data_IF_335811702023
#
_entry.id   IF_335811702023
#
_cell.length_a   1.000
_cell.length_b   1.000
_cell.length_c   1.000
_cell.angle_alpha   90.00
_cell.angle_beta   90.00
_cell.angle_gamma   90.00
#
_symmetry.space_group_name_H-M   'P 1'
#
loop_
_entity.id
_entity.type
_entity.pdbx_description
1 polymer ?
#
# COMPACT_ATOMS: atom_id res chain seq x y z
N UNK A 1 28.41 10.23 16.91
CA UNK A 1 27.34 9.32 17.13
C UNK A 1 26.23 9.93 15.98
N UNK A 2 26.50 9.16 14.52
CA UNK A 2 25.35 9.31 13.73
C UNK A 2 24.10 8.71 14.89
N UNK A 3 23.06 10.25 14.78
CA UNK A 3 21.81 9.65 15.36
C UNK A 3 20.68 8.32 14.24
N UNK A 4 20.40 7.47 14.82
CA UNK A 4 19.80 6.48 14.20
C UNK A 4 18.80 6.96 13.75
N UNK A 5 18.13 7.33 12.49
CA UNK A 5 16.92 7.59 12.75
C UNK A 5 15.91 6.24 12.64
N UNK A 6 15.19 6.83 13.98
CA UNK A 6 14.11 6.04 13.94
C UNK A 6 13.17 5.64 13.09
N UNK A 7 13.26 4.42 12.29
CA UNK A 7 12.23 4.16 11.52
C UNK A 7 10.75 4.48 12.49
N UNK A 8 10.25 5.32 11.71
CA UNK A 8 8.36 5.77 11.97
C UNK A 8 8.03 4.65 11.13
N UNK A 9 7.18 3.97 12.16
CA UNK A 9 6.40 2.46 11.35
C UNK A 9 4.61 2.92 12.33
N UNK A 10 3.93 2.79 11.38
CA UNK A 10 2.64 2.42 11.63
C UNK A 10 1.77 0.94 10.60
N UNK A 11 0.96 0.43 11.92
CA UNK A 11 0.42 -0.80 11.27
C UNK A 11 -1.35 -0.51 12.17
N UNK A 12 -1.82 -0.88 10.51
CA UNK A 12 -3.33 -0.64 10.43
C UNK A 12 -3.96 -1.95 10.02
N UNK A 13 -4.36 -2.40 11.35
CA UNK A 13 -5.41 -3.48 11.00
C UNK A 13 -6.80 -3.30 9.78
N UNK A 14 -6.91 -3.95 9.23
CA UNK A 14 -8.03 -3.27 8.26
C UNK A 14 -9.11 -4.34 8.13
N UNK A 15 -10.29 -4.49 8.55
CA UNK A 15 -11.42 -5.25 8.58
C UNK A 15 -12.54 -4.56 8.37
N UNK A 16 -12.96 -3.00 8.13
CA UNK A 16 -13.81 -2.38 7.61
C UNK A 16 -13.68 -1.41 7.11
N UNK A 17 -14.56 -0.66 6.16
CA UNK A 17 -14.14 0.51 5.13
C UNK A 17 -13.26 1.27 6.20
N UNK A 18 -14.41 1.35 7.50
CA UNK A 18 -13.22 2.81 8.33
C UNK A 18 -11.90 2.27 8.44
N UNK A 19 -11.28 1.37 8.26
CA UNK A 19 -10.12 0.83 8.69
C UNK A 19 -9.34 1.40 7.48
N UNK A 20 -9.88 1.50 6.22
CA UNK A 20 -9.57 1.92 4.68
C UNK A 20 -8.88 3.57 5.24
N UNK A 21 -10.14 4.16 5.97
CA UNK A 21 -9.74 5.83 5.95
C UNK A 21 -8.79 5.42 7.05
N UNK A 22 -8.52 5.02 7.61
CA UNK A 22 -7.59 4.89 8.83
C UNK A 22 -5.98 4.66 8.49
N UNK A 23 -5.93 3.72 7.20
CA UNK A 23 -4.63 3.25 6.79
C UNK A 23 -4.62 4.56 5.90
N UNK A 24 -5.03 5.52 5.14
CA UNK A 24 -5.02 6.09 3.92
C UNK A 24 -4.47 7.45 4.70
N UNK A 25 -5.33 7.88 5.72
CA UNK A 25 -4.38 9.14 6.81
C UNK A 25 -3.51 9.34 7.25
N UNK A 26 -3.39 8.09 7.75
CA UNK A 26 -1.54 7.52 8.38
C UNK A 26 -1.00 7.46 7.28
N UNK A 27 -0.97 7.19 6.64
CA UNK A 27 -0.25 7.19 5.18
C UNK A 27 0.18 8.41 4.86
N UNK A 28 -0.49 9.54 4.57
CA UNK A 28 -0.64 10.82 3.75
C UNK A 28 -0.12 11.46 5.08
N UNK A 29 0.06 11.02 6.36
CA UNK A 29 0.40 12.15 7.59
C UNK A 29 1.70 11.67 7.68
N UNK A 30 2.68 10.48 7.28
CA UNK A 30 4.05 10.10 7.35
C UNK A 30 4.34 10.31 6.29
N UNK A 31 3.99 10.32 5.04
CA UNK A 31 4.61 10.90 3.69
C UNK A 31 4.50 12.79 3.77
N UNK A 32 3.64 13.25 4.67
CA UNK A 32 3.82 14.53 4.71
C UNK A 32 5.44 15.24 5.43
N UNK A 33 5.68 13.92 6.75
CA UNK A 33 6.45 14.07 7.27
C UNK A 33 7.88 13.92 6.87
N UNK A 34 7.85 12.86 5.87
CA UNK A 34 9.36 12.77 5.23
C UNK A 34 9.76 13.59 4.08
N UNK A 35 8.40 14.64 3.50
CA UNK A 35 9.15 15.73 2.47
C UNK A 35 8.50 15.40 1.56
N UNK A 36 7.43 14.47 1.10
CA UNK A 36 6.56 14.49 0.12
C UNK A 36 5.79 15.73 -0.31
N UNK A 37 5.78 16.31 -1.81
CA UNK A 37 5.12 16.98 -1.51
C UNK A 37 3.19 16.86 -1.35
N UNK A 38 2.38 17.71 -1.33
CA UNK A 38 1.02 17.53 -0.70
C UNK A 38 0.41 16.96 -2.13
N UNK A 39 0.34 17.67 -2.96
CA UNK A 39 0.32 16.12 -4.08
C UNK A 39 1.09 14.50 -4.03
N UNK A 40 1.67 14.47 -3.82
CA UNK A 40 2.80 13.53 -4.18
C UNK A 40 2.20 12.79 -2.80
N UNK A 41 1.78 13.28 -1.82
CA UNK A 41 1.45 12.43 -0.36
C UNK A 41 -0.32 11.61 -0.68
N UNK A 42 -0.79 12.72 -1.58
CA UNK A 42 -1.86 12.01 -1.74
C UNK A 42 -2.05 11.12 -2.24
N UNK A 43 -0.84 11.25 -3.59
CA UNK A 43 -0.83 10.08 -3.96
C UNK A 43 -0.83 8.54 -3.89
N UNK A 44 0.17 9.09 -2.74
CA UNK A 44 0.88 7.90 -1.81
C UNK A 44 -0.42 6.99 -1.08
N UNK A 45 -1.79 8.10 -0.46
CA UNK A 45 -2.74 7.71 0.23
C UNK A 45 -3.52 7.04 -0.70
N UNK A 46 -3.95 7.30 -1.52
CA UNK A 46 -5.07 7.01 -2.77
C UNK A 46 -4.26 5.68 -2.77
N UNK A 47 -2.79 5.02 -3.26
CA UNK A 47 -2.21 4.15 -3.02
C UNK A 47 -2.59 2.98 -1.91
N UNK A 48 -2.11 3.54 -1.01
CA UNK A 48 -2.72 3.31 0.20
C UNK A 48 -4.00 2.39 0.33
N UNK A 49 -5.02 3.46 0.15
CA UNK A 49 -6.46 3.49 -0.09
C UNK A 49 -6.91 1.55 -1.05
N UNK A 50 -6.33 1.56 -2.16
CA UNK A 50 -6.55 0.61 -3.10
C UNK A 50 -5.64 -0.70 -2.48
N UNK A 51 -4.68 -0.51 -1.91
CA UNK A 51 -4.01 -2.08 -1.43
C UNK A 51 -4.80 -2.21 -0.02
N UNK A 52 -5.70 -1.34 0.74
CA UNK A 52 -6.50 -1.41 1.67
C UNK A 52 -7.50 -2.73 1.27
N UNK A 53 -8.58 -1.94 0.56
CA UNK A 53 -9.57 -2.20 -0.07
C UNK A 53 -9.33 -3.54 -0.67
N UNK A 54 -8.25 -3.50 -1.47
CA UNK A 54 -7.59 -5.45 -2.00
C UNK A 54 -7.98 -6.19 -0.52
N UNK A 55 -7.57 -6.11 0.10
CA UNK A 55 -7.79 -6.85 1.78
C UNK A 55 -9.09 -7.54 1.96
N UNK A 56 -9.79 -5.81 1.65
CA UNK A 56 -11.27 -6.63 2.22
C UNK A 56 -12.48 -7.00 0.96
N UNK A 57 -11.63 -7.12 -0.47
CA UNK A 57 -12.10 -7.80 -1.21
C UNK A 57 -11.84 -9.13 -1.40
N UNK A 58 -10.56 -9.40 -0.97
CA UNK A 58 -10.27 -10.94 -1.06
C UNK A 58 -10.12 -11.45 0.43
N UNK A 59 -9.53 -10.77 1.34
CA UNK A 59 -9.85 -11.15 2.26
C UNK A 59 -10.46 -11.22 3.67
N UNK A 60 -11.06 -10.04 3.37
CA UNK A 60 -11.92 -9.84 4.81
C UNK A 60 -11.21 -9.37 5.76
N UNK A 61 -10.16 -9.61 5.64
CA UNK A 61 -9.37 -8.86 6.90
C UNK A 61 -7.70 -9.22 6.69
N UNK A 62 -7.03 -8.15 7.11
CA UNK A 62 -5.42 -8.34 6.38
C UNK A 62 -4.87 -7.12 7.85
N UNK A 63 -3.38 -6.35 7.31
CA UNK A 63 -2.85 -5.67 8.01
C UNK A 63 -2.06 -4.84 6.64
N UNK A 64 -2.04 -3.71 6.61
CA UNK A 64 -1.33 -2.39 6.06
C UNK A 64 -0.47 -1.88 7.42
N UNK A 65 1.34 -2.54 6.88
CA UNK A 65 1.96 -1.62 7.48
C UNK A 65 2.83 -0.56 6.80
N UNK A 66 3.47 0.41 7.50
CA UNK A 66 3.79 1.76 6.44
C UNK A 66 5.10 2.36 7.57
N UNK A 67 6.04 2.32 6.67
CA UNK A 67 7.56 2.73 7.84
C UNK A 67 8.40 3.18 6.37
N UNK A 68 8.75 4.51 7.88
CA UNK A 68 9.91 5.13 6.70
C UNK A 68 11.11 4.47 6.47
N UNK A 69 11.81 4.64 5.22
CA UNK A 69 13.03 3.56 4.81
C UNK A 69 14.13 4.88 4.06
N UNK A 70 15.52 4.38 4.03
CA UNK A 70 16.20 5.37 3.70
C UNK A 70 17.40 4.32 2.96
N UNK A 71 17.77 4.97 1.91
CA UNK A 71 19.20 4.30 0.67
C UNK A 71 19.45 4.94 0.20
N UNK A 72 20.93 5.17 0.71
CA UNK A 72 21.72 5.81 0.07
C UNK A 72 21.41 7.30 -0.01
N UNK A 73 21.03 7.76 1.03
CA UNK A 73 20.55 9.21 1.50
C UNK A 73 18.95 9.97 0.87
N UNK A 74 18.77 8.59 0.30
CA UNK A 74 17.30 8.99 0.09
C UNK A 74 16.14 8.35 0.86
N UNK A 75 15.28 9.75 1.25
CA UNK A 75 14.17 8.83 1.83
C UNK A 75 12.91 8.66 1.11
N UNK A 76 12.33 7.90 1.53
CA UNK A 76 10.76 6.85 1.24
C UNK A 76 10.35 6.52 2.11
N UNK A 77 8.86 5.73 1.88
CA UNK A 77 7.63 5.54 2.37
C UNK A 77 8.14 3.97 1.87
N UNK A 78 7.85 2.57 2.74
CA UNK A 78 7.30 1.34 2.13
C UNK A 78 6.16 1.30 2.93
N UNK A 79 5.54 0.47 1.65
CA UNK A 79 3.81 0.05 2.92
C UNK A 79 3.73 -1.09 2.07
N UNK A 80 3.36 -2.18 3.42
CA UNK A 80 3.11 -4.00 3.07
C UNK A 80 1.74 -3.86 3.45
N UNK A 81 0.64 -4.64 2.07
CA UNK A 81 -0.35 -4.80 2.39
C UNK A 81 -0.74 -6.44 2.69
N UNK A 82 -0.75 -7.45 3.54
CA UNK A 82 -0.68 -8.58 4.36
C UNK A 82 -1.74 -9.10 4.10
N UNK A 83 -2.42 -10.18 3.91
CA UNK A 83 -3.50 -10.71 4.11
C UNK A 83 -3.65 -12.35 4.09
N UNK A 84 -4.66 -13.28 4.58
CA UNK A 84 -4.06 -14.51 4.68
C UNK A 84 -5.25 -15.19 4.05
N UNK A 85 -5.76 -14.72 3.26
CA UNK A 85 -6.86 -15.05 2.69
C UNK A 85 -6.62 -16.00 1.12
N UNK A 86 -7.73 -16.31 0.45
CA UNK A 86 -7.38 -17.12 -0.70
C UNK A 86 -6.34 -17.09 -1.63
N UNK A 87 -6.14 -15.71 -1.71
CA UNK A 87 -4.96 -15.32 -2.51
C UNK A 87 -6.08 -14.76 -3.72
N UNK A 88 -5.61 -14.11 -4.47
CA UNK A 88 -5.88 -13.18 -5.50
C UNK A 88 -6.09 -14.07 -6.87
N UNK A 89 -7.53 -14.71 -7.54
CA UNK A 89 -7.19 -15.52 -8.57
C UNK A 89 -6.80 -14.36 -9.76
N UNK A 90 -6.02 -15.62 -10.52
CA UNK A 90 -5.62 -14.67 -11.82
C UNK A 90 -4.78 -13.45 -11.34
N UNK A 91 -3.66 -13.79 -11.08
CA UNK A 91 -3.02 -12.00 -10.47
C UNK A 91 -2.78 -11.11 -11.57
N UNK A 92 -2.48 -12.18 -12.47
CA UNK A 92 -2.15 -11.29 -13.91
C UNK A 92 -3.40 -10.40 -14.38
N UNK A 93 -4.54 -11.06 -14.41
CA UNK A 93 -5.53 -10.27 -14.82
C UNK A 93 -6.04 -9.07 -13.86
N UNK A 94 -5.87 -9.10 -12.67
CA UNK A 94 -5.77 -8.09 -11.15
C UNK A 94 -4.99 -7.24 -11.62
N UNK A 95 -3.77 -7.30 -12.32
CA UNK A 95 -2.64 -6.38 -12.92
C UNK A 95 -2.99 -5.87 -14.21
N UNK A 96 -4.01 -5.69 -15.03
CA UNK A 96 -4.80 -5.21 -16.04
C UNK A 96 -4.99 -3.69 -16.03
N UNK A 97 -4.95 -2.95 -16.90
CA UNK A 97 -5.49 -1.83 -17.31
C UNK A 97 -7.14 -2.49 -17.21
N UNK A 98 -7.68 -1.71 -16.48
CA UNK A 98 -9.52 -1.23 -16.30
C UNK A 98 -9.73 -2.84 -16.01
N UNK A 99 -9.24 -3.61 -15.41
CA UNK A 99 -9.28 -4.79 -14.83
C UNK A 99 -9.84 -4.45 -13.25
N UNK A 100 -11.36 -4.92 -12.77
CA UNK A 100 -11.78 -4.73 -11.38
C UNK A 100 -12.79 -5.64 -11.36
N UNK A 101 -12.42 -6.52 -10.22
CA UNK A 101 -13.05 -7.40 -9.68
C UNK A 101 -14.39 -6.79 -8.88
N UNK A 102 -14.35 -5.53 -8.38
CA UNK A 102 -15.29 -5.52 -7.03
C UNK A 102 -16.56 -4.50 -7.98
N UNK A 103 -16.36 -4.12 -9.76
CA UNK A 103 -17.29 -3.63 -10.67
C UNK A 103 -17.37 -1.73 -9.71
N UNK A 104 -16.08 -1.45 -8.77
CA UNK A 104 -16.17 -0.10 -8.68
C UNK A 104 -15.16 0.44 -9.70
N UNK A 105 -15.23 1.90 -9.62
CA UNK A 105 -14.54 2.79 -10.11
C UNK A 105 -13.28 2.85 -9.69
N UNK A 106 -12.05 2.81 -9.46
CA UNK A 106 -11.01 2.78 -8.75
C UNK A 106 -9.69 2.44 -9.83
N UNK A 107 -8.39 2.55 -8.90
CA UNK A 107 -7.27 2.25 -9.46
C UNK A 107 -7.25 1.40 -9.51
N UNK A 108 -7.09 0.27 -8.47
CA UNK A 108 -6.88 -0.94 -9.09
C UNK A 108 -5.44 -1.34 -8.44
N UNK A 109 -5.06 -2.54 -8.91
CA UNK A 109 -3.52 -2.78 -8.44
C UNK A 109 -2.40 -1.64 -9.96
N UNK A 110 -3.56 -2.01 -10.81
CA UNK A 110 -2.83 -1.00 -12.01
C UNK A 110 -2.25 0.10 -12.20
N UNK A 111 -3.21 0.64 -10.73
CA UNK A 111 -2.83 2.05 -10.56
C UNK A 111 -2.04 2.45 -9.77
N UNK A 112 -2.04 1.16 -8.54
CA UNK A 112 -1.03 1.13 -7.25
C UNK A 112 0.25 1.24 -8.10
N UNK A 113 0.71 0.49 -8.83
CA UNK A 113 1.77 0.22 -9.45
C UNK A 113 2.43 1.60 -10.70
N UNK A 114 1.51 1.86 -11.02
CA UNK A 114 1.43 3.54 -11.98
C UNK A 114 1.80 4.48 -10.61
N UNK A 115 1.51 4.53 -9.62
CA UNK A 115 1.73 5.80 -8.24
C UNK A 115 3.05 5.01 -7.68
N UNK A 116 3.15 3.93 -7.58
CA UNK A 116 4.57 3.58 -6.95
C UNK A 116 5.98 3.55 -7.28
N UNK A 117 6.86 3.74 -7.33
CA UNK A 117 8.14 3.52 -7.71
C UNK A 117 8.54 1.96 -7.43
N UNK A 118 7.98 1.07 -6.71
CA UNK A 118 8.24 -0.24 -6.74
C UNK A 118 7.19 -0.63 -6.42
N UNK A 119 7.01 -1.74 -6.77
CA UNK A 119 5.77 -2.90 -6.89
C UNK A 119 5.79 -4.29 -6.57
N UNK A 120 5.75 -5.11 -5.51
CA UNK A 120 5.85 -6.30 -5.27
C UNK A 120 4.48 -6.94 -5.26
N UNK A 121 4.11 -8.39 -5.86
CA UNK A 121 2.80 -8.72 -5.62
C UNK A 121 3.20 -10.05 -5.23
N UNK A 122 3.08 -10.57 -4.35
CA UNK A 122 3.51 -12.54 -4.01
C UNK A 122 1.57 -12.83 -3.08
N UNK A 123 1.50 -13.57 -3.96
CA UNK A 123 -0.02 -14.21 -3.78
C UNK A 123 -0.33 -15.88 -4.36
N UNK A 124 -0.62 -17.00 -3.85
CA UNK A 124 -0.87 -18.05 -4.27
C UNK A 124 -2.28 -18.45 -3.57
N UNK A 125 -2.84 -19.65 -4.28
CA UNK A 125 -3.75 -20.25 -3.48
C UNK A 125 -3.94 -20.14 -2.12
N UNK A 126 -4.53 -19.80 -1.55
CA UNK A 126 -4.77 -20.57 -0.35
C UNK A 126 -3.35 -19.62 0.71
N UNK A 127 -2.69 -19.11 0.03
CA UNK A 127 -1.66 -18.47 1.04
C UNK A 127 -1.67 -17.38 1.42
N UNK A 128 -2.89 -17.07 0.58
CA UNK A 128 -3.20 -15.44 0.87
C UNK A 128 -2.40 -14.21 -0.39
N UNK A 129 -2.52 -12.87 0.18
CA UNK A 129 -1.42 -11.58 -0.42
C UNK A 129 -0.45 -11.21 0.19
N UNK A 130 0.47 -10.68 -0.26
CA UNK A 130 1.29 -9.88 0.31
C UNK A 130 1.93 -8.41 -1.02
N UNK A 131 1.54 -7.01 -1.03
CA UNK A 131 2.39 -6.29 -1.59
C UNK A 131 2.52 -5.69 -0.68
N UNK A 132 3.78 -5.10 -1.79
CA UNK A 132 4.82 -4.38 -1.07
C UNK A 132 5.11 -3.26 -1.87
N UNK A 133 5.07 -2.04 -1.58
CA UNK A 133 5.35 -0.38 -2.42
C UNK A 133 6.24 0.35 -1.92
N UNK A 134 7.18 0.45 -2.47
CA UNK A 134 8.03 1.93 -2.34
C UNK A 134 7.70 3.41 -3.21
N UNK A 135 8.51 4.27 -2.25
CA UNK A 135 8.00 5.15 -3.63
C UNK A 135 9.29 6.77 -2.53
N UNK A 136 9.83 6.96 -3.28
CA UNK A 136 11.08 7.71 -3.05
C UNK A 136 10.62 9.38 -3.18
N UNK A 137 11.24 9.92 -1.78
CA UNK A 137 11.21 11.53 -1.80
C UNK A 137 12.04 12.15 -3.12
N UNK A 138 11.82 12.62 -4.01
CA UNK A 138 12.55 13.77 -4.93
C UNK A 138 12.29 14.92 -4.96
#
# INVERSE_FOLDING_TARGET
>A
MREEAVATEARVVVETDRDIVSARQQGRFMAAQLGFSPGTATLIATAISELARNILLYASRGEVTMRTIENNGSKGIRVEARDEGPGIPQPQRALEDGFSTSGRLGLGLPGVKRLMDEFRLETAPGRGTAIVVHKWVR
#
